data_IF_636930438910
#
_entry.id   IF_636930438910
#
_cell.length_a   1.000
_cell.length_b   1.000
_cell.length_c   1.000
_cell.angle_alpha   90.00
_cell.angle_beta   90.00
_cell.angle_gamma   90.00
#
_symmetry.space_group_name_H-M   'P 1'
#
loop_
_entity.id
_entity.type
_entity.pdbx_description
1 polymer ?
#
# COMPACT_ATOMS: atom_id res chain seq x y z
N UNK A 1 17.05 -22.11 -7.50
CA UNK A 1 16.79 -21.28 -8.45
C UNK A 1 16.26 -21.85 -9.51
N UNK A 2 14.84 -21.61 -10.28
CA UNK A 2 13.87 -22.86 -11.40
C UNK A 2 14.84 -23.04 -12.31
N UNK A 3 14.97 -23.76 -13.05
CA UNK A 3 15.49 -24.51 -14.27
C UNK A 3 14.73 -24.19 -15.32
N UNK A 4 14.57 -22.72 -15.15
CA UNK A 4 13.51 -22.25 -16.20
C UNK A 4 14.31 -21.27 -17.27
N UNK A 5 14.95 -21.55 -18.40
CA UNK A 5 15.63 -20.85 -19.66
C UNK A 5 15.71 -19.31 -19.90
N UNK A 6 14.77 -18.84 -19.19
CA UNK A 6 14.32 -17.64 -19.12
C UNK A 6 14.59 -17.00 -18.47
N UNK A 7 15.61 -16.62 -17.52
CA UNK A 7 16.14 -15.76 -16.09
C UNK A 7 16.10 -14.19 -16.27
N UNK A 8 15.60 -13.96 -17.13
CA UNK A 8 15.09 -12.25 -17.42
C UNK A 8 13.74 -12.36 -17.52
N UNK A 9 13.06 -13.21 -17.26
CA UNK A 9 11.21 -13.43 -17.27
C UNK A 9 10.94 -12.09 -16.16
N UNK A 10 10.18 -11.52 -16.18
CA UNK A 10 9.37 -10.65 -15.45
C UNK A 10 8.25 -11.20 -14.69
N UNK A 11 7.94 -10.38 -13.61
CA UNK A 11 7.11 -10.94 -13.08
C UNK A 11 5.16 -10.23 -13.06
N UNK A 12 4.82 -11.32 -12.92
CA UNK A 12 3.31 -11.79 -12.97
C UNK A 12 2.32 -10.10 -12.83
N UNK A 13 1.80 -10.00 -13.62
CA UNK A 13 1.49 -8.27 -13.20
C UNK A 13 0.08 -8.80 -12.87
N UNK A 14 -0.98 -9.32 -12.62
CA UNK A 14 -1.93 -9.42 -11.30
C UNK A 14 -1.43 -9.34 -9.79
N UNK A 15 -0.03 -9.66 -9.80
CA UNK A 15 0.44 -9.69 -8.17
C UNK A 15 0.99 -8.27 -7.84
N UNK A 16 1.95 -7.52 -8.89
CA UNK A 16 2.48 -6.79 -9.02
C UNK A 16 1.84 -5.78 -9.18
N UNK A 17 1.09 -5.69 -10.54
CA UNK A 17 0.25 -4.16 -10.61
C UNK A 17 -0.73 -3.36 -9.94
N UNK A 18 -1.37 -4.42 -9.38
CA UNK A 18 -2.76 -3.28 -8.10
C UNK A 18 -1.97 -2.83 -7.29
N UNK A 19 -0.94 -3.48 -6.32
CA UNK A 19 0.04 -2.68 -5.43
C UNK A 19 0.97 -1.23 -5.95
N UNK A 20 1.50 -2.03 -6.81
CA UNK A 20 2.10 -0.54 -7.66
C UNK A 20 1.54 0.60 -7.98
N UNK A 21 0.57 0.53 -8.34
CA UNK A 21 -0.47 1.39 -9.37
C UNK A 21 -1.04 2.17 -7.41
N UNK A 22 -1.05 1.38 -6.48
CA UNK A 22 -1.82 1.94 -5.14
C UNK A 22 -0.74 2.80 -4.81
N UNK A 23 0.53 2.49 -4.86
CA UNK A 23 1.73 3.12 -4.21
C UNK A 23 2.26 4.75 -4.83
N UNK A 24 2.22 4.11 -6.31
CA UNK A 24 2.43 5.27 -6.84
C UNK A 24 1.47 6.64 -7.01
N UNK A 25 -0.15 6.10 -6.92
CA UNK A 25 -1.10 7.31 -6.43
C UNK A 25 -0.59 7.70 -5.65
N UNK A 26 -0.36 6.97 -4.38
CA UNK A 26 0.32 7.65 -2.72
C UNK A 26 1.06 8.75 -3.03
N UNK A 27 2.30 8.08 -4.11
CA UNK A 27 3.25 9.14 -3.98
C UNK A 27 2.71 10.61 -4.59
N UNK A 28 1.88 10.72 -5.87
CA UNK A 28 1.18 11.77 -6.25
C UNK A 28 0.16 12.48 -5.09
N UNK A 29 -0.23 11.54 -4.32
CA UNK A 29 -1.31 12.78 -3.22
C UNK A 29 -0.34 13.19 -2.51
N UNK A 30 1.02 13.16 -1.92
CA UNK A 30 2.04 12.99 -0.64
C UNK A 30 3.40 14.02 -1.66
N UNK A 31 3.24 14.60 -2.59
CA UNK A 31 3.82 15.53 -3.59
C UNK A 31 2.96 16.89 -2.80
N UNK A 32 4.16 17.92 -2.84
CA UNK A 32 3.30 19.51 -1.89
C UNK A 32 2.40 20.49 -2.66
N UNK A 33 1.31 20.56 -2.07
CA UNK A 33 0.71 21.54 -2.68
C UNK A 33 1.34 22.46 -3.52
N UNK A 34 2.52 23.19 -2.66
CA UNK A 34 3.36 24.40 -3.16
C UNK A 34 4.49 23.77 -2.95
N UNK A 35 5.23 23.03 -4.14
CA UNK A 35 6.39 22.53 -3.87
C UNK A 35 7.33 23.42 -4.10
N UNK A 36 7.21 24.95 -4.46
CA UNK A 36 8.41 25.91 -4.31
C UNK A 36 8.45 26.25 -2.60
N UNK A 37 6.99 27.01 -2.14
CA UNK A 37 7.50 26.87 -0.46
C UNK A 37 7.89 25.80 0.30
N UNK A 38 7.42 24.72 0.05
CA UNK A 38 8.38 23.28 0.54
C UNK A 38 9.66 23.30 0.52
N UNK A 39 10.33 23.69 -0.81
CA UNK A 39 11.64 23.48 -0.64
C UNK A 39 11.89 24.67 0.04
N UNK A 40 11.78 26.01 0.18
CA UNK A 40 12.04 26.70 0.71
C UNK A 40 11.98 26.58 2.32
N UNK A 41 10.71 26.02 2.75
CA UNK A 41 10.71 25.30 4.09
C UNK A 41 11.88 24.30 4.64
N UNK A 42 11.79 23.61 3.84
CA UNK A 42 13.43 22.89 3.67
C UNK A 42 14.55 23.04 3.69
N UNK A 43 14.52 24.37 3.24
CA UNK A 43 16.10 25.14 2.89
C UNK A 43 16.75 24.02 1.64
N UNK A 44 15.84 23.69 1.05
CA UNK A 44 16.66 22.79 -0.48
C UNK A 44 16.37 24.41 -1.34
N UNK A 45 17.90 23.59 -2.35
CA UNK A 45 17.66 24.62 -3.90
C UNK A 45 16.60 24.83 -4.24
N UNK A 46 16.06 25.62 -4.46
CA UNK A 46 14.65 26.05 -5.82
C UNK A 46 14.71 24.59 -6.59
N UNK A 47 13.72 24.22 -7.15
CA UNK A 47 12.95 22.85 -7.80
C UNK A 47 13.77 22.10 -7.46
N UNK A 48 14.07 21.89 -6.91
CA UNK A 48 14.88 20.45 -6.00
C UNK A 48 13.27 19.14 -5.82
N UNK A 49 12.19 19.77 -5.31
CA UNK A 49 11.27 18.55 -5.01
C UNK A 49 10.60 18.38 -6.27
N UNK A 50 10.51 19.20 -7.27
CA UNK A 50 9.57 18.94 -8.67
C UNK A 50 10.60 18.02 -9.65
N UNK A 51 11.96 18.39 -9.47
CA UNK A 51 12.93 17.37 -9.95
C UNK A 51 13.22 15.97 -9.78
N UNK A 52 12.98 16.05 -8.36
CA UNK A 52 12.98 14.37 -7.73
C UNK A 52 12.29 13.68 -8.45
N UNK A 53 10.61 14.40 -8.27
CA UNK A 53 9.25 13.68 -8.33
C UNK A 53 9.43 13.29 -10.13
N UNK A 54 10.14 14.21 -11.39
CA UNK A 54 10.05 14.39 -12.43
C UNK A 54 10.69 13.27 -12.85
N UNK A 55 12.17 12.73 -12.29
CA UNK A 55 13.30 11.62 -12.28
C UNK A 55 12.60 10.59 -11.93
N UNK A 56 11.51 10.61 -10.36
CA UNK A 56 11.18 9.40 -10.56
C UNK A 56 9.98 8.63 -11.34
N UNK A 57 9.34 9.31 -11.92
CA UNK A 57 8.44 9.13 -12.63
C UNK A 57 8.78 8.47 -13.79
N UNK A 58 9.66 9.09 -14.70
CA UNK A 58 10.66 9.31 -15.86
C UNK A 58 10.94 7.71 -15.31
N UNK A 59 11.76 7.75 -14.93
CA UNK A 59 12.31 6.27 -14.58
C UNK A 59 11.75 5.01 -14.17
N UNK A 60 10.34 5.63 -13.44
CA UNK A 60 8.84 4.17 -13.28
C UNK A 60 9.30 3.58 -14.40
N UNK A 61 9.36 4.12 -15.91
CA UNK A 61 9.23 3.44 -17.25
C UNK A 61 10.60 2.63 -16.97
N UNK A 62 11.54 2.67 -16.71
CA UNK A 62 12.68 1.70 -17.10
C UNK A 62 12.43 0.43 -16.03
N UNK A 63 12.09 0.49 -14.63
CA UNK A 63 12.06 -0.39 -13.95
C UNK A 63 11.18 -1.16 -13.93
N UNK A 64 9.61 -1.69 -14.42
CA UNK A 64 8.59 -1.71 -14.53
C UNK A 64 8.67 -3.40 -14.46
N UNK A 65 8.90 -4.43 -13.57
CA UNK A 65 9.06 -5.76 -13.91
C UNK A 65 8.41 -6.49 -14.98
N UNK A 66 8.07 -6.04 -16.06
CA UNK A 66 7.63 -5.89 -17.61
C UNK A 66 7.99 -5.73 -18.46
N UNK A 67 8.27 -6.25 -19.46
CA UNK A 67 9.13 -5.36 -21.08
C UNK A 67 7.93 -4.53 -21.25
N UNK A 68 6.93 -5.08 -21.93
CA UNK A 68 5.69 -4.47 -22.58
C UNK A 68 5.11 -3.37 -21.84
N UNK A 69 5.22 -3.38 -20.62
CA UNK A 69 4.62 -2.49 -19.62
C UNK A 69 5.50 -1.19 -19.58
N UNK A 70 6.95 -1.31 -19.43
CA UNK A 70 8.32 -0.30 -19.79
C UNK A 70 7.97 0.53 -21.24
N UNK A 71 7.78 -0.55 -22.43
CA UNK A 71 8.05 -0.10 -23.51
C UNK A 71 6.49 1.07 -23.50
N UNK A 72 5.65 0.35 -23.30
CA UNK A 72 3.99 1.20 -23.20
C UNK A 72 4.11 2.40 -22.30
N UNK A 73 4.84 2.69 -21.02
CA UNK A 73 4.54 3.64 -20.18
C UNK A 73 5.34 4.66 -21.07
N UNK A 74 6.43 4.81 -21.38
CA UNK A 74 7.87 5.08 -22.40
C UNK A 74 7.05 5.38 -23.65
N UNK A 75 6.08 5.00 -24.12
CA UNK A 75 5.48 5.40 -25.33
C UNK A 75 4.14 6.33 -24.91
N UNK A 76 3.56 6.15 -23.79
CA UNK A 76 2.42 7.05 -23.21
C UNK A 76 3.15 8.36 -22.74
N UNK A 77 4.17 8.82 -22.23
CA UNK A 77 4.95 9.49 -22.48
C UNK A 77 5.16 10.53 -23.23
N UNK A 78 5.43 10.16 -24.21
CA UNK A 78 5.40 11.03 -25.27
C UNK A 78 3.95 11.27 -26.25
N UNK A 79 2.74 10.52 -25.81
CA UNK A 79 1.35 10.67 -26.42
C UNK A 79 0.81 12.01 -25.97
N UNK A 80 0.65 12.95 -26.52
CA UNK A 80 -0.42 14.19 -26.17
C UNK A 80 -1.44 14.33 -25.48
N UNK A 81 -2.43 13.52 -25.40
CA UNK A 81 -3.34 12.77 -23.76
C UNK A 81 -2.64 12.98 -22.58
N UNK A 82 -1.12 12.29 -22.14
CA UNK A 82 -0.36 12.19 -21.26
C UNK A 82 1.03 13.19 -20.89
N UNK A 83 1.77 12.77 -21.71
CA UNK A 83 3.30 13.65 -21.88
C UNK A 83 3.60 13.13 -20.60
N UNK A 84 4.64 14.08 -20.45
CA UNK A 84 5.58 13.87 -19.50
C UNK A 84 5.02 14.27 -17.57
N UNK A 85 5.60 13.68 -16.55
CA UNK A 85 4.77 14.16 -15.80
C UNK A 85 5.28 15.63 -15.50
N UNK A 86 3.73 16.01 -15.12
CA UNK A 86 3.32 17.29 -14.66
C UNK A 86 3.57 17.87 -13.18
N UNK A 87 4.61 18.52 -12.94
CA UNK A 87 5.22 18.50 -11.41
C UNK A 87 5.15 19.80 -11.23
N UNK A 88 3.95 20.44 -11.29
CA UNK A 88 3.54 22.10 -10.99
C UNK A 88 3.47 22.55 -9.86
N UNK A 89 2.13 20.99 -9.51
CA UNK A 89 1.77 20.90 -7.85
C UNK A 89 0.89 19.47 -8.16
N UNK A 90 0.28 19.81 -6.68
CA UNK A 90 -0.43 18.35 -6.42
C UNK A 90 -1.19 18.12 -7.52
N UNK A 91 -1.77 18.63 -7.47
CA UNK A 91 -3.22 18.87 -8.56
C UNK A 91 -2.98 17.96 -9.79
N UNK A 92 -1.85 18.91 -10.53
CA UNK A 92 -1.55 18.62 -11.65
C UNK A 92 -0.68 17.12 -11.66
N UNK A 93 0.21 17.06 -10.77
CA UNK A 93 0.17 15.62 -11.15
C UNK A 93 -0.41 14.15 -10.61
N UNK A 94 -1.51 14.84 -9.96
CA UNK A 94 -2.44 13.32 -9.71
C UNK A 94 -3.21 13.22 -10.85
N UNK A 95 -3.41 14.43 -11.85
CA UNK A 95 -4.22 14.50 -12.87
C UNK A 95 -3.34 13.57 -13.89
N UNK A 96 -2.27 13.96 -14.03
CA UNK A 96 -1.46 13.84 -15.28
C UNK A 96 -1.34 12.06 -14.52
N UNK A 97 -0.94 11.59 -13.28
CA UNK A 97 -0.57 9.99 -13.13
C UNK A 97 -2.32 9.28 -13.28
N UNK A 98 -3.31 9.51 -13.36
CA UNK A 98 -4.75 8.86 -13.51
C UNK A 98 -4.88 9.32 -15.39
N UNK A 99 -4.58 10.21 -15.95
CA UNK A 99 -4.38 9.82 -17.39
C UNK A 99 -3.43 8.93 -17.64
N UNK A 100 -2.40 8.59 -16.97
CA UNK A 100 -1.13 7.45 -17.24
C UNK A 100 -2.09 6.45 -16.90
N UNK A 101 -2.80 6.21 -15.64
CA UNK A 101 -3.50 4.80 -15.93
C UNK A 101 -4.36 4.40 -16.80
N UNK A 102 -5.41 5.44 -16.81
CA UNK A 102 -6.57 5.57 -17.91
C UNK A 102 -6.33 4.92 -19.23
N UNK A 103 -4.56 5.87 -19.62
CA UNK A 103 -4.79 4.97 -20.46
C UNK A 103 -4.05 3.51 -20.79
N UNK A 104 -3.91 3.27 -20.08
CA UNK A 104 -3.16 1.29 -19.59
C UNK A 104 -4.39 1.10 -19.64
N UNK A 105 -5.19 1.40 -19.08
CA UNK A 105 -6.92 0.68 -18.47
C UNK A 105 -7.62 0.70 -20.12
N UNK A 106 -7.26 1.67 -21.21
CA UNK A 106 -7.89 1.56 -22.36
C UNK A 106 -7.09 0.38 -23.28
N UNK A 107 -5.41 0.45 -22.74
CA UNK A 107 -4.88 -0.41 -23.68
C UNK A 107 -5.31 -2.05 -23.25
N UNK A 108 -5.48 -2.22 -22.50
CA UNK A 108 -6.06 -3.58 -21.58
C UNK A 108 -7.63 -4.10 -21.80
N UNK A 109 -8.08 -2.67 -22.37
CA UNK A 109 -9.36 -3.70 -22.31
C UNK A 109 -10.27 -3.25 -21.58
N UNK A 110 -10.08 -3.01 -19.91
CA UNK A 110 -9.96 -3.18 -18.80
C UNK A 110 -11.48 -1.87 -18.49
N UNK A 111 -12.48 -2.56 -18.48
CA UNK A 111 -13.75 -1.44 -18.08
C UNK A 111 -13.82 -0.81 -16.70
N UNK A 112 -12.37 -0.68 -15.97
CA UNK A 112 -12.03 0.59 -14.95
C UNK A 112 -11.79 1.64 -15.44
N UNK A 113 -11.98 1.77 -17.14
CA UNK A 113 -11.90 2.85 -17.70
C UNK A 113 -12.36 4.67 -17.05
N UNK A 114 -13.25 4.29 -16.23
CA UNK A 114 -14.49 5.42 -15.91
C UNK A 114 -14.11 5.83 -14.37
N UNK A 115 -13.46 5.80 -13.77
CA UNK A 115 -12.92 6.46 -12.65
C UNK A 115 -12.86 7.68 -12.83
N UNK A 116 -13.90 8.65 -12.35
CA UNK A 116 -13.79 10.29 -12.47
C UNK A 116 -12.28 10.41 -11.22
N UNK A 117 -11.99 11.28 -11.36
CA UNK A 117 -10.44 12.00 -11.14
C UNK A 117 -11.09 12.80 -10.12
N UNK A 118 -12.63 13.38 -9.65
CA UNK A 118 -12.87 13.41 -8.48
C UNK A 118 -13.28 12.44 -7.23
N UNK A 119 -13.53 11.31 -7.90
CA UNK A 119 -13.43 9.97 -7.46
C UNK A 119 -12.13 9.47 -6.44
N UNK A 120 -11.29 9.40 -7.50
CA UNK A 120 -10.08 9.26 -7.41
C UNK A 120 -9.21 10.27 -6.27
N UNK A 121 -9.75 11.37 -6.45
CA UNK A 121 -9.25 12.43 -5.14
C UNK A 121 -9.94 11.85 -3.78
N UNK A 122 -11.12 11.79 -3.56
CA UNK A 122 -11.66 11.54 -2.56
C UNK A 122 -11.57 10.13 -2.23
N UNK A 123 -10.76 9.14 -2.73
CA UNK A 123 -10.77 7.95 -1.89
C UNK A 123 -9.14 8.16 -1.99
N UNK A 124 -7.89 8.80 -2.74
CA UNK A 124 -6.61 8.96 -1.56
C UNK A 124 -6.75 9.76 -0.49
N UNK A 125 -7.79 10.97 -0.60
CA UNK A 125 -7.74 11.77 0.75
C UNK A 125 -8.04 11.06 2.10
N UNK A 126 -8.62 10.22 1.82
CA UNK A 126 -9.33 9.40 2.77
C UNK A 126 -8.37 8.80 4.06
N UNK A 127 -6.94 8.92 3.01
CA UNK A 127 -5.84 7.78 3.70
C UNK A 127 -4.53 9.24 4.19
N UNK A 128 -5.10 10.91 3.99
CA UNK A 128 -4.69 11.50 4.63
C UNK A 128 -4.20 11.83 6.14
N UNK A 129 -2.94 11.43 6.25
CA UNK A 129 -2.24 11.48 7.58
C UNK A 129 -1.94 13.15 7.90
N UNK A 130 -2.37 13.36 9.24
CA UNK A 130 -1.81 15.12 10.13
C UNK A 130 -0.23 14.38 10.68
N UNK A 131 0.41 15.15 10.85
CA UNK A 131 1.36 15.82 12.18
C UNK A 131 0.83 16.13 13.18
N UNK A 132 1.27 14.90 14.09
CA UNK A 132 0.89 15.77 15.48
C UNK A 132 2.02 16.37 16.29
N UNK A 133 3.19 17.49 16.50
CA UNK A 133 4.01 17.99 16.91
C UNK A 133 3.82 18.06 17.91
N UNK A 134 3.38 17.20 18.77
CA UNK A 134 2.75 17.06 20.14
C UNK A 134 2.89 15.62 21.23
N UNK A 135 3.46 14.80 19.87
CA UNK A 135 4.36 13.56 20.34
C UNK A 135 5.65 13.35 20.01
N UNK A 136 5.76 12.39 21.19
CA UNK A 136 7.28 12.04 21.00
C UNK A 136 8.06 10.91 19.67
N UNK A 137 6.92 10.21 18.77
CA UNK A 137 7.01 9.86 17.96
C UNK A 137 7.06 10.36 16.19
N UNK A 138 8.01 11.05 16.00
CA UNK A 138 8.24 12.15 14.90
C UNK A 138 7.71 11.28 13.28
N UNK A 139 6.42 11.76 13.07
CA UNK A 139 6.06 10.69 12.21
C UNK A 139 4.45 11.63 11.77
N UNK A 140 3.95 11.57 10.65
CA UNK A 140 2.68 12.11 10.25
C UNK A 140 1.38 10.48 10.19
N UNK A 141 1.07 10.07 11.04
CA UNK A 141 0.60 8.51 11.77
C UNK A 141 -1.29 9.46 12.14
N UNK A 142 -1.10 10.10 12.52
CA UNK A 142 -2.62 10.13 12.75
C UNK A 142 -3.51 10.99 11.39
N UNK A 143 -4.46 10.02 11.35
CA UNK A 143 -5.38 9.81 10.47
C UNK A 143 -6.43 11.17 10.40
N UNK A 144 -6.73 12.22 9.64
CA UNK A 144 -6.74 13.33 9.48
C UNK A 144 -8.40 13.07 9.35
N UNK A 145 -9.28 12.47 8.90
CA UNK A 145 -10.76 12.22 9.09
C UNK A 145 -11.12 11.04 10.99
N UNK A 146 -9.70 10.95 11.35
CA UNK A 146 -10.02 10.41 12.62
C UNK A 146 -9.99 9.05 12.56
N UNK A 147 -10.05 8.11 11.59
CA UNK A 147 -10.40 6.50 11.06
C UNK A 147 -8.62 5.84 10.79
N UNK A 148 -8.44 5.27 11.32
CA UNK A 148 -7.02 4.92 11.00
C UNK A 148 -7.49 3.45 9.81
N UNK A 149 -6.53 3.61 9.42
CA UNK A 149 -6.93 2.41 7.98
C UNK A 149 -5.26 2.13 8.04
N UNK A 150 -5.21 0.69 7.22
CA UNK A 150 -4.38 0.00 7.14
C UNK A 150 -4.48 -0.97 5.96
N UNK A 151 -3.05 -0.68 4.90
CA UNK A 151 -3.49 -1.87 4.04
C UNK A 151 -2.89 -3.15 4.29
N UNK A 152 -3.28 -4.77 3.63
CA UNK A 152 -3.33 -5.67 3.57
C UNK A 152 -3.09 -6.22 1.98
N UNK A 153 -2.11 -6.81 1.87
CA UNK A 153 -1.84 -7.41 0.61
C UNK A 153 -1.87 -8.82 0.97
N UNK A 154 -2.73 -9.62 0.05
CA UNK A 154 -2.97 -11.30 0.08
C UNK A 154 -2.91 -11.83 -1.23
N UNK A 155 -2.21 -12.60 -1.80
CA UNK A 155 -2.25 -13.39 -2.90
C UNK A 155 -2.73 -14.55 -3.13
N UNK A 156 -3.60 -14.92 -3.74
CA UNK A 156 -4.62 -15.89 -4.22
C UNK A 156 -4.61 -16.57 -5.47
N UNK A 157 -4.03 -17.86 -5.34
CA UNK A 157 -4.21 -18.20 -7.09
C UNK A 157 -5.06 -17.84 -8.12
N UNK A 158 -4.64 -17.04 -9.59
CA UNK A 158 -6.05 -17.64 -10.11
C UNK A 158 -6.36 -18.54 -11.16
N UNK A 159 -7.61 -18.99 -9.99
CA UNK A 159 -7.82 -20.36 -10.51
C UNK A 159 -9.48 -20.26 -12.15
N UNK A 160 -9.64 -19.01 -12.37
CA UNK A 160 -10.17 -19.09 -13.51
C UNK A 160 -10.57 -17.93 -14.46
N UNK A 161 -10.48 -18.06 -15.96
CA UNK A 161 -10.59 -16.95 -16.90
C UNK A 161 -12.04 -15.91 -17.23
N UNK A 162 -12.00 -15.56 -16.07
CA UNK A 162 -13.53 -14.83 -15.74
C UNK A 162 -12.83 -12.98 -15.79
N UNK A 163 -12.83 -12.26 -16.49
CA UNK A 163 -12.90 -11.34 -16.54
C UNK A 163 -13.60 -9.97 -15.73
N UNK A 164 -13.60 -11.13 -14.68
CA UNK A 164 -14.25 -10.26 -13.44
C UNK A 164 -13.57 -10.09 -12.45
N UNK A 165 -12.31 -9.57 -12.21
CA UNK A 165 -12.06 -9.33 -11.11
C UNK A 165 -12.97 -8.15 -10.25
N UNK A 166 -13.47 -8.93 -9.53
CA UNK A 166 -14.29 -7.78 -8.25
C UNK A 166 -13.05 -8.03 -7.43
N UNK A 167 -12.22 -7.07 -7.32
CA UNK A 167 -12.03 -5.88 -6.37
C UNK A 167 -13.22 -5.95 -5.35
N UNK A 168 -13.41 -6.63 -4.47
CA UNK A 168 -14.13 -6.30 -3.32
C UNK A 168 -13.52 -5.00 -2.80
N UNK A 169 -14.30 -3.41 -3.56
CA UNK A 169 -13.48 -2.41 -3.12
C UNK A 169 -13.64 -2.42 -1.58
N UNK A 170 -12.95 -2.04 -1.20
CA UNK A 170 -13.23 -1.21 -0.17
C UNK A 170 -14.23 -1.52 1.07
N UNK A 171 -14.40 -2.62 1.50
CA UNK A 171 -16.05 -2.96 2.19
C UNK A 171 -15.35 -2.25 3.59
N UNK A 172 -15.86 -0.83 3.74
CA UNK A 172 -16.44 -0.65 5.02
C UNK A 172 -17.18 -1.85 5.96
N UNK A 173 -16.41 -2.23 6.31
CA UNK A 173 -16.78 -3.01 7.54
C UNK A 173 -17.11 -2.55 8.79
N UNK A 174 -17.61 -1.42 8.91
CA UNK A 174 -18.16 -1.26 10.24
C UNK A 174 -18.86 -2.75 10.85
N UNK A 175 -18.08 -3.55 11.11
CA UNK A 175 -18.33 -3.92 12.75
C UNK A 175 -17.15 -4.39 13.54
N UNK A 176 -16.75 -3.43 14.74
CA UNK A 176 -15.83 -3.75 15.77
C UNK A 176 -16.12 -5.80 16.14
N UNK A 177 -14.89 -6.04 15.47
CA UNK A 177 -14.24 -7.40 16.38
C UNK A 177 -12.84 -7.03 16.20
N UNK A 178 -12.45 -7.42 17.55
CA UNK A 178 -10.93 -7.33 17.95
C UNK A 178 -10.77 -8.65 17.35
N UNK A 179 -9.77 -8.69 16.15
CA UNK A 179 -9.04 -10.05 16.39
C UNK A 179 -7.36 -9.35 16.25
N UNK A 180 -7.51 -8.99 17.54
CA UNK A 180 -5.94 -8.97 17.71
C UNK A 180 -5.25 -10.55 18.22
N UNK A 181 -4.52 -11.08 17.01
CA UNK A 181 -3.48 -12.13 16.86
C UNK A 181 -2.13 -11.29 17.39
N UNK A 182 -2.48 -10.69 18.92
CA UNK A 182 -1.36 -11.23 19.55
C UNK A 182 -1.35 -12.28 20.45
N UNK A 183 -0.25 -13.25 19.74
CA UNK A 183 0.03 -14.48 20.88
C UNK A 183 -0.01 -13.80 22.21
N UNK A 184 -0.72 -14.36 23.00
CA UNK A 184 -0.92 -13.59 24.27
C UNK A 184 0.03 -14.90 25.49
N UNK A 185 1.46 -14.13 25.56
CA UNK A 185 2.46 -14.65 26.60
C UNK A 185 1.88 -14.29 28.05
N UNK A 186 0.57 -14.10 28.13
CA UNK A 186 -0.14 -14.56 29.41
C UNK A 186 -0.88 -15.81 29.51
N UNK A 187 -1.01 -15.97 28.51
CA UNK A 187 -2.22 -17.09 28.22
C UNK A 187 -1.32 -18.63 28.62
N UNK A 188 0.24 -18.33 27.80
CA UNK A 188 0.90 -19.34 28.43
C UNK A 188 1.10 -19.80 29.71
N UNK A 189 1.29 -18.72 30.26
CA UNK A 189 2.27 -18.39 31.31
C UNK A 189 0.92 -18.97 32.77
N UNK A 190 -0.46 -18.72 32.32
CA UNK A 190 -1.43 -19.03 33.27
C UNK A 190 -1.70 -20.79 33.07
N UNK A 191 -1.46 -21.14 31.66
CA UNK A 191 -1.88 -22.67 31.35
C UNK A 191 -0.41 -23.52 32.19
N UNK A 192 0.97 -22.59 32.27
CA UNK A 192 2.54 -23.77 32.69
C UNK A 192 2.32 -23.16 34.45
N UNK A 193 1.67 -21.99 34.90
CA UNK A 193 1.32 -21.72 36.64
C UNK A 193 0.00 -22.94 36.95
N UNK A 194 -0.59 -23.40 36.04
CA UNK A 194 -1.85 -23.80 36.49
C UNK A 194 -1.50 -25.28 36.06
N UNK A 195 -1.07 -26.28 35.57
CA UNK A 195 -0.01 -27.02 35.72
C UNK A 195 0.63 -27.55 36.62
N UNK A 196 1.48 -26.34 37.07
CA UNK A 196 2.37 -26.42 38.31
C UNK A 196 1.57 -27.03 39.33
N UNK A 197 0.43 -26.27 39.93
CA UNK A 197 -0.40 -26.05 40.72
C UNK A 197 -0.64 -27.29 40.60
N UNK A 198 -1.50 -27.87 39.95
CA UNK A 198 -2.00 -29.43 39.42
C UNK A 198 -1.33 -30.19 40.11
N UNK A 199 -0.01 -30.45 39.58
CA UNK A 199 1.55 -31.49 40.38
C UNK A 199 1.69 -31.47 41.77
N UNK A 200 1.67 -30.30 42.07
CA UNK A 200 1.96 -30.10 43.71
C UNK A 200 0.46 -30.48 44.06
N UNK A 201 -0.63 -30.26 43.89
CA UNK A 201 -1.99 -30.56 44.62
C UNK A 201 -2.12 -32.35 44.34
N UNK A 202 -1.60 -32.77 43.68
CA UNK A 202 -1.42 -34.38 42.97
C UNK A 202 -0.48 -34.89 44.39
N UNK A 203 0.58 -34.34 43.87
CA UNK A 203 1.98 -35.19 45.16
C UNK A 203 1.34 -34.78 46.89
N UNK A 204 1.01 -33.49 47.09
CA UNK A 204 0.32 -33.69 48.25
C UNK A 204 -0.60 -34.49 48.88
N UNK A 205 -1.62 -34.94 47.53
CA UNK A 205 -2.73 -35.85 47.81
C UNK A 205 -2.15 -37.03 47.82
N UNK A 206 -1.02 -37.64 47.27
CA UNK A 206 -0.80 -38.73 47.36
C UNK A 206 0.26 -39.19 48.35
N UNK A 207 1.21 -38.41 48.87
CA UNK A 207 1.08 -38.47 49.89
C UNK A 207 0.18 -38.58 51.34
N UNK A 208 -0.45 -38.12 51.15
CA UNK A 208 -1.78 -38.04 52.38
C UNK A 208 -2.61 -39.56 52.27
N UNK A 209 -2.53 -40.09 50.96
CA UNK A 209 -3.20 -41.00 50.87
C UNK A 209 -2.38 -42.31 51.20
N UNK A 210 -0.87 -42.01 50.64
CA UNK A 210 -0.25 -43.31 51.04
C UNK A 210 0.93 -43.41 52.88
N UNK A 211 0.62 -42.26 53.17
CA UNK A 211 1.00 -42.28 54.04
C UNK A 211 0.12 -43.04 55.91
N UNK A 212 -0.90 -44.23 55.59
CA UNK A 212 -2.14 -44.63 55.96
C UNK A 212 -2.01 -45.80 56.12
#
# INVERSE_FOLDING_TARGET
MTNDSNIHNGMMTKVWGPPGWFFLHCITFGFPVDPTKFDEEKELPENTTRTAYYNFFMNVGDILPCKYCRESYKEFLKHENVGPPDVTNRDSLVEWFWKMHNRVNAKLGDKYEDADLDSIKEKYEEFRARCDKNKIEKGCSVPLNGKKLCSKVEIYPCTISSDSFEIEGFTQSGDGSDNFTGCKKRDLLILICGLIVLRILFGILSEIFFSR
#
